data_IF_233951564116
#
_entry.id   IF_233951564116
#
_cell.length_a   1.000
_cell.length_b   1.000
_cell.length_c   1.000
_cell.angle_alpha   90.00
_cell.angle_beta   90.00
_cell.angle_gamma   90.00
#
_symmetry.space_group_name_H-M   'P 1'
#
loop_
_entity.id
_entity.type
_entity.pdbx_description
1 polymer ?
#
# COMPACT_ATOMS: atom_id res chain seq x y z
N UNK A 1 35.72 3.44 9.61
CA UNK A 1 35.46 1.94 9.19
C UNK A 1 34.87 1.46 10.66
N UNK A 2 34.64 2.22 11.43
CA UNK A 2 34.12 1.41 12.62
C UNK A 2 31.99 1.19 12.83
N UNK A 3 31.88 2.47 12.21
CA UNK A 3 30.46 2.51 11.69
C UNK A 3 29.38 1.38 11.07
N UNK A 4 29.89 0.68 10.09
CA UNK A 4 29.48 -0.19 9.19
C UNK A 4 28.91 -1.22 9.70
N UNK A 5 29.74 -1.70 10.92
CA UNK A 5 30.08 -3.33 11.80
C UNK A 5 28.93 -3.15 12.39
N UNK A 6 28.38 -2.19 12.58
CA UNK A 6 27.58 -1.77 14.42
C UNK A 6 26.13 -1.91 13.52
N UNK A 7 26.02 -1.65 12.25
CA UNK A 7 24.40 -2.01 11.47
C UNK A 7 23.98 -3.33 11.57
N UNK A 8 25.13 -3.65 11.16
CA UNK A 8 24.84 -5.29 10.76
C UNK A 8 24.50 -6.10 11.75
N UNK A 9 24.97 -5.88 13.07
CA UNK A 9 24.48 -6.85 13.85
C UNK A 9 23.38 -6.61 14.71
N UNK A 10 22.99 -5.34 14.46
CA UNK A 10 21.05 -5.28 14.69
C UNK A 10 20.27 -5.50 14.37
N UNK A 11 20.40 -5.75 12.73
CA UNK A 11 19.39 -6.45 11.81
C UNK A 11 19.01 -8.02 12.14
N UNK A 12 20.58 -8.62 12.39
CA UNK A 12 20.85 -9.71 12.85
C UNK A 12 20.17 -10.54 14.14
N UNK A 13 19.47 -9.22 15.04
CA UNK A 13 18.72 -9.51 15.96
C UNK A 13 17.50 -9.33 15.76
N UNK A 14 16.37 -8.73 15.01
CA UNK A 14 15.52 -8.47 15.04
C UNK A 14 14.78 -9.25 14.07
N UNK A 15 15.35 -9.92 13.00
CA UNK A 15 15.02 -10.97 12.57
C UNK A 15 14.78 -12.34 12.69
N UNK A 16 15.41 -12.75 13.95
CA UNK A 16 15.42 -14.30 14.83
C UNK A 16 14.13 -14.14 15.83
N UNK A 17 13.83 -12.78 16.27
CA UNK A 17 12.44 -12.90 16.87
C UNK A 17 11.34 -13.18 16.63
N UNK A 18 10.93 -12.44 15.26
CA UNK A 18 10.10 -12.90 14.51
C UNK A 18 10.01 -14.35 13.87
N UNK A 19 11.11 -15.22 13.75
CA UNK A 19 11.96 -16.48 13.07
C UNK A 19 11.49 -17.39 14.48
N UNK A 20 12.31 -16.80 15.94
CA UNK A 20 11.68 -17.62 16.87
C UNK A 20 10.07 -17.86 17.08
N UNK A 21 9.38 -16.91 16.70
CA UNK A 21 8.05 -17.15 17.66
C UNK A 21 7.81 -18.08 16.05
N UNK A 22 8.05 -17.98 15.15
CA UNK A 22 7.80 -19.32 13.92
C UNK A 22 7.82 -20.73 14.60
N UNK A 23 9.38 -21.03 15.12
CA UNK A 23 9.71 -22.03 15.82
C UNK A 23 8.89 -22.75 16.97
N UNK A 24 8.76 -21.86 17.39
CA UNK A 24 8.15 -22.26 18.43
C UNK A 24 6.19 -22.81 18.41
N UNK A 25 5.72 -21.77 17.27
CA UNK A 25 4.58 -22.22 17.41
C UNK A 25 4.40 -23.35 15.91
N UNK A 26 5.84 -23.66 14.73
CA UNK A 26 5.79 -25.26 14.33
C UNK A 26 5.50 -26.49 14.99
N UNK A 27 5.86 -25.90 16.11
CA UNK A 27 6.35 -27.22 16.98
C UNK A 27 5.36 -27.59 18.26
N UNK A 28 4.16 -27.17 18.28
CA UNK A 28 2.83 -26.55 19.40
C UNK A 28 1.72 -27.47 18.30
N UNK A 29 2.02 -27.89 16.81
CA UNK A 29 1.18 -28.39 16.10
C UNK A 29 -0.32 -28.12 16.29
N UNK A 30 -0.71 -26.86 16.69
CA UNK A 30 -2.38 -26.63 16.03
C UNK A 30 -2.51 -25.58 15.38
N UNK A 31 -2.89 -25.99 14.18
CA UNK A 31 -3.21 -25.58 12.89
C UNK A 31 -4.51 -24.01 13.48
N UNK A 32 -5.05 -23.98 14.32
CA UNK A 32 -5.96 -23.53 14.54
C UNK A 32 -5.39 -21.80 15.56
N UNK A 33 -4.50 -22.30 16.37
CA UNK A 33 -3.84 -20.47 17.10
C UNK A 33 -3.11 -19.96 15.71
N UNK A 34 -2.56 -20.26 14.68
CA UNK A 34 -1.94 -19.71 13.69
C UNK A 34 -3.42 -19.26 12.60
N UNK A 35 -4.26 -19.32 12.11
CA UNK A 35 -5.20 -18.59 11.69
C UNK A 35 -6.23 -17.61 12.69
N UNK A 36 -6.24 -17.65 14.02
CA UNK A 36 -6.72 -16.84 14.90
C UNK A 36 -5.92 -15.45 15.41
N UNK A 37 -4.39 -15.80 15.43
CA UNK A 37 -3.31 -14.49 15.53
C UNK A 37 -3.63 -13.88 13.93
N UNK A 38 -3.88 -14.32 12.94
CA UNK A 38 -3.79 -13.53 11.68
C UNK A 38 -4.94 -12.75 11.05
N UNK A 39 -5.98 -13.27 11.90
CA UNK A 39 -7.45 -12.89 11.68
C UNK A 39 -7.71 -11.49 13.06
N UNK A 40 -7.08 -11.74 14.05
CA UNK A 40 -6.91 -10.48 15.07
C UNK A 40 -5.77 -9.31 14.65
N UNK A 41 -4.95 -9.48 14.14
CA UNK A 41 -4.03 -8.46 13.02
C UNK A 41 -5.07 -7.92 12.15
N UNK A 42 -5.69 -8.53 11.53
CA UNK A 42 -5.86 -7.42 10.35
C UNK A 42 -7.25 -6.93 11.18
N UNK A 43 -7.94 -7.10 11.94
CA UNK A 43 -9.18 -6.62 12.29
C UNK A 43 -8.49 -5.57 13.14
N UNK A 44 -7.59 -5.60 13.94
CA UNK A 44 -6.81 -4.46 14.45
C UNK A 44 -6.05 -3.40 13.76
N UNK A 45 -5.59 -3.19 12.21
CA UNK A 45 -5.54 -2.76 11.53
C UNK A 45 -6.35 -1.46 11.44
N UNK A 46 -7.62 -2.26 11.25
CA UNK A 46 -8.55 -1.32 10.84
C UNK A 46 -9.51 -0.38 12.06
N UNK A 47 -9.07 -1.14 13.23
CA UNK A 47 -10.33 -1.03 14.38
C UNK A 47 -9.82 0.08 14.84
N UNK A 48 -8.76 0.55 15.34
CA UNK A 48 -8.46 2.16 16.29
C UNK A 48 -9.24 3.38 15.01
N UNK A 49 -10.32 3.92 15.99
CA UNK A 49 -10.73 5.22 15.49
C UNK A 49 -9.55 6.14 14.67
N UNK A 50 -8.56 6.31 15.35
CA UNK A 50 -7.78 7.36 14.34
C UNK A 50 -7.63 6.65 12.93
N UNK A 51 -7.11 5.38 12.70
CA UNK A 51 -6.73 4.47 11.25
C UNK A 51 -7.89 4.79 10.41
N UNK A 52 -9.42 4.37 10.96
CA UNK A 52 -10.58 4.91 10.19
C UNK A 52 -10.64 6.55 9.76
N UNK A 53 -10.14 7.54 10.30
CA UNK A 53 -10.65 9.16 10.34
C UNK A 53 -9.34 9.13 9.20
N UNK A 54 -8.68 8.58 9.56
CA UNK A 54 -7.09 8.48 8.22
C UNK A 54 -7.79 7.60 6.76
N UNK A 55 -8.17 6.85 6.81
CA UNK A 55 -8.69 6.13 5.87
C UNK A 55 -9.71 6.73 5.25
N UNK A 56 -10.99 7.20 5.84
CA UNK A 56 -11.44 7.90 5.62
C UNK A 56 -11.14 9.44 4.45
N UNK A 57 -10.23 9.72 5.58
CA UNK A 57 -9.81 11.52 4.88
C UNK A 57 -9.06 11.27 3.41
N UNK A 58 -7.91 10.26 4.08
CA UNK A 58 -6.83 9.29 2.35
C UNK A 58 -7.89 9.53 1.44
N UNK A 59 -8.96 8.54 1.37
CA UNK A 59 -10.09 7.69 -0.17
C UNK A 59 -10.67 9.39 -0.40
N UNK A 60 -11.17 10.38 0.58
CA UNK A 60 -11.82 11.48 0.10
C UNK A 60 -10.88 12.18 -0.93
N UNK A 61 -9.73 12.24 -0.09
CA UNK A 61 -8.45 13.11 -0.78
C UNK A 61 -8.26 12.73 -2.58
N UNK A 62 -8.22 11.11 -2.62
CA UNK A 62 -8.22 10.35 -3.98
C UNK A 62 -9.56 10.87 -4.70
N UNK A 63 -10.81 10.65 -3.78
CA UNK A 63 -11.56 10.91 -5.38
C UNK A 63 -11.76 12.11 -5.64
N UNK A 64 -11.24 13.82 -5.34
CA UNK A 64 -11.63 14.58 -5.20
C UNK A 64 -10.86 14.59 -6.10
N UNK A 65 -9.43 13.80 -6.37
CA UNK A 65 -7.92 14.22 -7.24
C UNK A 65 -8.22 13.17 -8.94
N UNK A 66 -8.88 12.52 -8.34
CA UNK A 66 -9.21 11.45 -9.28
C UNK A 66 -9.08 11.55 -10.80
N UNK A 67 -9.30 12.76 -11.75
CA UNK A 67 -9.15 13.01 -12.54
C UNK A 67 -7.43 13.41 -12.49
N UNK A 68 -7.61 14.29 -11.40
CA UNK A 68 -5.86 14.63 -11.50
C UNK A 68 -4.89 13.92 -11.75
N UNK A 69 -5.06 12.40 -11.21
CA UNK A 69 -4.11 11.17 -11.32
C UNK A 69 -3.60 11.27 -12.56
N UNK A 70 -4.53 11.43 -13.63
CA UNK A 70 -4.04 11.58 -15.11
C UNK A 70 -3.89 10.50 -15.48
N UNK A 71 -4.62 9.29 -14.92
CA UNK A 71 -5.01 7.58 -15.37
C UNK A 71 -6.16 7.78 -15.77
N UNK A 72 -6.66 6.86 -17.16
CA UNK A 72 -7.99 7.12 -17.75
C UNK A 72 -8.60 6.08 -17.32
N UNK A 73 -9.38 6.14 -16.02
CA UNK A 73 -10.03 5.24 -15.05
C UNK A 73 -11.42 4.68 -15.00
N UNK A 74 -11.99 3.38 -15.34
CA UNK A 74 -13.32 3.18 -15.54
C UNK A 74 -14.31 4.09 -14.80
N UNK A 75 -15.04 4.73 -15.60
CA UNK A 75 -16.69 5.37 -14.66
C UNK A 75 -17.33 4.14 -13.86
N UNK A 76 -17.48 4.14 -12.63
CA UNK A 76 -18.25 3.33 -11.99
C UNK A 76 -19.86 3.11 -12.34
N UNK A 77 -20.32 4.53 -12.68
CA UNK A 77 -21.18 5.06 -13.26
C UNK A 77 -21.80 4.33 -14.71
N UNK A 78 -20.73 4.32 -15.47
CA UNK A 78 -21.13 3.34 -16.90
C UNK A 78 -21.49 2.54 -16.64
N UNK A 79 -20.90 1.82 -16.27
CA UNK A 79 -20.38 0.04 -16.17
C UNK A 79 -22.24 -0.66 -16.26
N UNK A 80 -23.61 0.17 -16.03
CA UNK A 80 -24.37 -0.40 -15.60
C UNK A 80 -25.13 0.07 -17.15
N UNK A 81 -24.79 0.59 -18.11
CA UNK A 81 -25.12 0.35 -19.58
C UNK A 81 -24.93 -0.56 -20.83
N UNK A 82 -23.64 -1.24 -20.34
CA UNK A 82 -23.15 -2.21 -21.45
C UNK A 82 -24.13 -3.10 -21.46
N UNK A 83 -25.56 -3.26 -21.58
CA UNK A 83 -26.00 -4.53 -21.84
C UNK A 83 -25.94 -4.91 -23.73
N UNK A 84 -24.92 -4.66 -24.57
CA UNK A 84 -25.45 -4.50 -25.95
C UNK A 84 -23.85 -4.87 -26.38
N UNK A 85 -24.41 -6.18 -27.29
CA UNK A 85 -23.41 -7.55 -27.48
C UNK A 85 -22.54 -6.74 -28.57
N UNK A 86 -22.26 -5.76 -28.80
CA UNK A 86 -21.09 -5.35 -29.68
C UNK A 86 -20.10 -5.52 -29.40
N UNK A 87 -19.06 -6.42 -29.23
CA UNK A 87 -17.72 -5.99 -29.18
C UNK A 87 -16.84 -5.17 -29.52
N UNK A 88 -16.74 -4.04 -28.37
CA UNK A 88 -15.49 -3.16 -28.17
C UNK A 88 -14.58 -4.10 -27.29
N UNK A 89 -13.23 -4.56 -27.31
CA UNK A 89 -12.84 -5.03 -26.02
C UNK A 89 -12.75 -4.05 -24.83
N UNK A 90 -13.32 -5.19 -23.65
CA UNK A 90 -13.43 -4.27 -22.99
C UNK A 90 -12.04 -3.91 -21.99
N UNK A 91 -11.89 -2.47 -21.73
CA UNK A 91 -11.04 -1.65 -21.42
C UNK A 91 -10.33 -2.22 -20.24
N UNK A 92 -8.88 -2.44 -20.37
CA UNK A 92 -7.76 -2.67 -19.36
C UNK A 92 -7.34 -1.77 -18.96
N UNK A 93 -7.60 -1.25 -17.14
CA UNK A 93 -6.73 -0.69 -16.31
C UNK A 93 -6.27 -1.70 -15.46
N UNK A 94 -4.54 -1.62 -15.29
CA UNK A 94 -4.26 -2.53 -14.26
C UNK A 94 -3.46 -1.24 -13.26
N UNK A 95 -3.65 -1.58 -11.86
CA UNK A 95 -3.23 -1.60 -10.73
C UNK A 95 -1.93 -1.80 -9.85
N UNK A 96 -0.99 -1.57 -9.55
CA UNK A 96 0.40 -2.03 -9.11
C UNK A 96 0.33 -1.07 -7.60
N UNK A 97 -0.73 -1.96 -6.52
CA UNK A 97 -0.35 -1.74 -5.11
C UNK A 97 0.81 -1.77 -4.27
N UNK A 98 2.07 -1.20 -4.59
CA UNK A 98 3.51 -1.38 -3.64
C UNK A 98 3.06 -0.95 -2.08
N UNK A 99 3.45 -1.96 -1.78
CA UNK A 99 4.00 -1.76 -0.30
C UNK A 99 2.51 -1.84 0.29
N UNK A 100 1.00 -2.59 -0.26
CA UNK A 100 -0.19 -2.51 -0.68
C UNK A 100 -0.70 -2.43 1.32
N UNK A 101 0.30 -2.90 2.12
CA UNK A 101 -0.60 -3.20 3.24
C UNK A 101 -1.91 -4.22 3.13
N UNK A 102 -3.29 -3.59 4.20
CA UNK A 102 -4.42 -4.39 3.81
C UNK A 102 -5.42 -3.67 3.25
N UNK A 103 -4.73 -3.09 1.29
CA UNK A 103 -5.34 -2.51 0.52
C UNK A 103 -5.75 -1.88 0.73
N UNK A 104 -5.08 -0.64 1.34
CA UNK A 104 -5.99 0.88 1.51
C UNK A 104 -6.13 1.51 0.10
N UNK A 105 -5.47 1.61 -0.79
CA UNK A 105 -5.25 2.14 -1.63
C UNK A 105 -5.96 1.69 -2.78
N UNK A 106 -6.25 0.33 -2.85
CA UNK A 106 -7.19 -0.71 -3.90
C UNK A 106 -8.19 -0.39 -3.37
N UNK A 107 -8.94 0.09 -2.39
CA UNK A 107 -10.16 -0.15 -1.56
C UNK A 107 -10.59 1.17 -2.00
N UNK A 108 -9.48 2.31 -1.94
CA UNK A 108 -10.29 3.99 -2.29
C UNK A 108 -9.97 4.09 -3.91
N UNK A 109 -9.75 3.56 -4.51
CA UNK A 109 -10.08 3.40 -6.29
C UNK A 109 -10.84 2.06 -6.85
N UNK A 110 -11.31 1.25 -5.73
CA UNK A 110 -12.39 0.19 -5.52
C UNK A 110 -12.83 -0.07 -7.65
N UNK A 111 -14.07 0.14 -8.20
CA UNK A 111 -14.12 -0.20 -9.34
C UNK A 111 -13.81 0.50 -10.21
N UNK A 112 -12.79 1.68 -10.11
CA UNK A 112 -12.18 2.10 -11.15
C UNK A 112 -11.22 1.57 -12.41
N UNK A 113 -10.52 0.48 -11.90
CA UNK A 113 -9.70 -0.36 -12.39
C UNK A 113 -10.34 -1.85 -12.72
N UNK A 114 -9.71 -2.62 -13.69
CA UNK A 114 -10.18 -4.07 -13.93
C UNK A 114 -9.20 -5.25 -13.43
N UNK A 115 -7.90 -4.78 -12.45
CA UNK A 115 -6.99 -5.52 -12.01
C UNK A 115 -6.14 -4.76 -11.32
N UNK A 116 -6.07 -5.70 -9.88
CA UNK A 116 -5.22 -5.04 -9.12
C UNK A 116 -4.19 -6.04 -8.34
N UNK A 117 -2.89 -6.04 -8.43
CA UNK A 117 -2.25 -6.86 -7.96
C UNK A 117 -1.31 -5.61 -6.68
N UNK A 118 -1.08 -6.39 -5.60
CA UNK A 118 -0.73 -6.11 -4.00
C UNK A 118 0.76 -6.35 -3.79
N UNK A 119 1.69 -6.04 -4.17
CA UNK A 119 3.29 -6.41 -3.12
C UNK A 119 3.35 -5.87 -1.53
N UNK A 120 3.42 -6.17 -0.65
CA UNK A 120 4.04 -6.12 0.54
C UNK A 120 4.94 -6.98 0.53
N UNK A 121 5.97 -6.62 1.46
CA UNK A 121 7.23 -7.52 2.28
C UNK A 121 6.58 -8.14 3.62
N UNK A 122 5.39 -7.59 4.03
CA UNK A 122 4.93 -8.53 4.89
C UNK A 122 4.07 -9.37 4.77
N UNK A 123 4.18 -10.99 5.03
CA UNK A 123 3.24 -12.04 4.79
C UNK A 123 1.96 -11.76 5.63
N UNK A 124 1.48 -11.11 6.83
CA UNK A 124 0.79 -10.83 7.42
C UNK A 124 -0.28 -9.49 7.02
N UNK A 125 0.17 -8.53 5.88
CA UNK A 125 0.09 -7.89 5.05
C UNK A 125 -0.91 -8.51 3.74
N UNK A 126 0.02 -8.87 3.14
CA UNK A 126 -0.60 -9.80 2.26
C UNK A 126 -1.99 -10.63 2.65
N UNK A 127 -2.15 -11.17 3.86
CA UNK A 127 -2.74 -12.25 3.77
C UNK A 127 -4.58 -11.25 4.37
N UNK A 128 -3.99 -10.28 4.65
CA UNK A 128 -4.92 -8.81 5.26
C UNK A 128 -5.71 -8.82 3.79
N UNK A 129 -4.93 -8.16 3.06
CA UNK A 129 -5.18 -7.76 1.84
C UNK A 129 -6.17 -8.69 0.58
N UNK A 130 -5.54 -9.89 1.22
CA UNK A 130 -6.50 -11.30 0.01
C UNK A 130 -7.57 -11.35 1.03
N UNK A 131 -7.82 -11.39 1.84
CA UNK A 131 -9.22 -11.85 2.91
C UNK A 131 -10.02 -10.99 2.46
N UNK A 132 -9.65 -9.39 2.58
CA UNK A 132 -10.39 -8.06 2.46
C UNK A 132 -10.84 -8.85 0.39
N UNK A 133 -10.32 -8.59 -0.41
CA UNK A 133 -10.92 -8.68 -1.97
C UNK A 133 -11.04 -10.30 -1.83
N UNK A 134 -10.49 -11.35 -1.86
CA UNK A 134 -10.85 -12.20 -1.98
C UNK A 134 -11.55 -13.32 -0.77
N UNK A 135 -12.57 -12.99 0.49
CA UNK A 135 -12.62 -13.78 0.88
C UNK A 135 -13.63 -15.03 0.86
N UNK A 136 -12.82 -16.28 0.92
CA UNK A 136 -13.18 -17.16 1.01
C UNK A 136 -14.26 -17.70 1.73
N UNK A 137 -15.30 -18.58 1.35
CA UNK A 137 -16.59 -18.79 2.04
C UNK A 137 -16.09 -19.86 3.12
N UNK A 138 -15.03 -20.12 3.40
CA UNK A 138 -14.84 -21.18 4.53
C UNK A 138 -13.66 -20.46 5.58
N UNK A 139 -13.96 -19.08 5.61
CA UNK A 139 -12.89 -18.21 6.63
C UNK A 139 -13.87 -17.25 7.16
N UNK A 140 -15.29 -17.46 6.71
CA UNK A 140 -16.11 -16.24 6.73
C UNK A 140 -16.34 -16.58 8.59
N UNK A 141 -15.39 -16.09 9.64
CA UNK A 141 -15.77 -15.59 10.65
C UNK A 141 -16.84 -14.53 10.86
N UNK A 142 -18.40 -14.63 11.27
CA UNK A 142 -19.43 -13.98 11.34
C UNK A 142 -19.33 -12.68 12.17
N UNK A 143 -18.97 -12.06 11.08
CA UNK A 143 -18.30 -10.53 12.08
C UNK A 143 -19.67 -9.74 11.88
N UNK A 144 -20.59 -9.86 12.50
CA UNK A 144 -21.95 -9.04 12.78
C UNK A 144 -21.41 -7.70 13.04
N UNK A 145 -20.84 -7.16 12.03
CA UNK A 145 -21.00 -5.56 12.56
C UNK A 145 -22.10 -4.64 12.63
N UNK A 146 -22.79 -4.07 13.16
CA UNK A 146 -24.34 -3.47 13.52
C UNK A 146 -24.58 -1.75 12.61
N UNK A 147 -22.93 -1.92 11.89
CA UNK A 147 -22.90 -0.33 11.27
C UNK A 147 -23.31 -0.82 9.68
N UNK A 148 -24.39 -0.33 9.42
CA UNK A 148 -25.04 -0.45 8.14
C UNK A 148 -24.40 0.12 6.97
N UNK A 149 -23.38 1.34 6.79
CA UNK A 149 -22.77 1.91 5.76
C UNK A 149 -21.47 1.09 5.86
N UNK A 150 -20.68 0.56 6.53
CA UNK A 150 -19.57 0.12 6.25
C UNK A 150 -20.16 -1.53 5.88
N UNK A 151 -21.06 -2.23 6.07
CA UNK A 151 -21.59 -3.37 5.42
C UNK A 151 -21.68 -3.68 3.79
N UNK A 152 -21.56 -1.91 3.43
CA UNK A 152 -22.00 -1.72 1.70
C UNK A 152 -20.65 -1.63 1.05
N UNK A 153 -19.51 -1.07 1.41
CA UNK A 153 -18.13 -0.73 1.41
C UNK A 153 -17.24 -1.99 1.42
N UNK A 154 -17.45 -3.21 2.06
CA UNK A 154 -17.09 -3.86 2.24
C UNK A 154 -17.36 -5.19 1.37
N UNK A 155 -18.71 -5.02 0.54
CA UNK A 155 -19.09 -5.84 -0.47
C UNK A 155 -18.70 -5.51 -1.82
N UNK A 156 -18.60 -4.13 -2.04
CA UNK A 156 -17.51 -4.10 -3.04
C UNK A 156 -16.20 -4.53 -3.07
N UNK A 157 -15.87 -4.24 -2.17
CA UNK A 157 -14.21 -5.15 -2.38
C UNK A 157 -14.25 -6.15 -2.72
N UNK A 158 -15.04 -7.21 -2.08
CA UNK A 158 -15.13 -8.87 -2.54
C UNK A 158 -15.79 -9.26 -4.34
N UNK A 159 -15.88 -7.92 -4.98
CA UNK A 159 -16.22 -7.92 -6.49
C UNK A 159 -14.60 -7.84 -7.25
N UNK A 160 -14.44 -7.42 -6.28
CA UNK A 160 -12.99 -6.85 -7.04
C UNK A 160 -11.87 -7.86 -7.69
N UNK A 161 -11.32 -8.01 -8.90
CA UNK A 161 -10.39 -8.82 -9.44
C UNK A 161 -8.69 -8.04 -8.84
N UNK A 162 -8.65 -8.33 -7.58
CA UNK A 162 -7.71 -7.95 -6.66
C UNK A 162 -7.22 -9.61 -5.35
N UNK A 163 -5.49 -9.27 -5.48
CA UNK A 163 -4.46 -10.03 -5.11
C UNK A 163 -3.57 -9.71 -4.52
N UNK A 164 -2.94 -10.14 -3.81
CA UNK A 164 -1.45 -9.84 -3.37
C UNK A 164 -0.72 -10.67 -3.21
N UNK A 165 0.97 -10.41 -3.22
CA UNK A 165 2.06 -11.08 -3.54
C UNK A 165 3.04 -11.23 -2.20
N UNK A 166 3.56 -11.52 -1.88
CA UNK A 166 4.69 -11.11 -1.17
C UNK A 166 5.73 -11.08 -1.67
N UNK A 167 7.09 -9.70 -1.85
CA UNK A 167 7.47 -10.02 -2.40
C UNK A 167 8.59 -8.07 -2.01
N UNK A 168 9.81 -8.28 -2.65
CA UNK A 168 10.41 -6.95 -2.34
C UNK A 168 11.27 -6.41 -3.53
N UNK A 169 10.87 -5.54 -4.19
CA UNK A 169 11.32 -4.77 -5.61
C UNK A 169 12.62 -4.12 -5.04
N UNK A 170 12.68 -4.27 -4.00
CA UNK A 170 14.22 -3.06 -2.90
C UNK A 170 14.97 -3.69 -2.88
N UNK A 171 15.34 -5.11 -2.99
CA UNK A 171 16.57 -5.64 -2.31
C UNK A 171 17.60 -5.36 -3.59
N UNK A 172 18.68 -4.32 -3.52
CA UNK A 172 19.85 -4.34 -4.08
C UNK A 172 20.39 -5.48 -4.48
N UNK A 173 20.58 -6.62 -3.97
CA UNK A 173 20.82 -7.58 -3.87
C UNK A 173 20.32 -8.86 -5.09
N UNK A 174 18.85 -8.81 -5.35
CA UNK A 174 18.18 -9.24 -5.93
C UNK A 174 16.93 -8.49 -7.18
N UNK A 175 17.74 -7.70 -8.01
CA UNK A 175 17.12 -6.77 -8.79
C UNK A 175 16.01 -7.08 -9.69
N UNK A 176 15.61 -8.53 -9.90
CA UNK A 176 15.08 -8.89 -10.40
C UNK A 176 13.94 -10.79 -9.92
N UNK A 177 13.61 -10.17 -8.61
CA UNK A 177 12.93 -11.94 -7.65
C UNK A 177 12.23 -12.51 -8.95
N UNK A 178 12.43 -13.68 -9.19
CA UNK A 178 12.09 -14.75 -10.38
C UNK A 178 10.69 -14.39 -10.08
N UNK A 179 10.20 -14.42 -9.02
CA UNK A 179 8.62 -15.03 -8.67
C UNK A 179 7.53 -13.33 -9.27
N UNK A 180 8.31 -12.60 -8.90
CA UNK A 180 8.04 -10.95 -9.76
C UNK A 180 8.40 -11.01 -11.26
N UNK A 181 8.80 -11.71 -11.95
CA UNK A 181 9.57 -11.14 -13.25
C UNK A 181 8.55 -12.03 -14.52
N UNK A 182 7.46 -12.60 -13.72
CA UNK A 182 6.71 -13.04 -14.89
C UNK A 182 5.77 -11.74 -15.70
N UNK A 183 5.18 -11.63 -16.67
CA UNK A 183 4.56 -10.13 -17.32
C UNK A 183 3.49 -10.05 -16.55
N UNK A 184 2.34 -10.72 -15.75
CA UNK A 184 1.27 -10.13 -14.80
C UNK A 184 2.02 -8.94 -13.86
N UNK A 185 3.40 -8.84 -13.69
CA UNK A 185 3.70 -8.01 -12.57
C UNK A 185 4.27 -6.70 -13.80
N UNK A 186 4.08 -6.55 -14.99
CA UNK A 186 4.48 -5.37 -15.89
C UNK A 186 3.16 -4.65 -16.23
N UNK A 187 3.54 -3.59 -17.48
CA UNK A 187 2.80 -2.94 -18.16
C UNK A 187 1.07 -2.05 -17.15
N UNK A 188 1.81 -1.79 -16.22
CA UNK A 188 0.59 -1.29 -15.45
C UNK A 188 0.17 0.03 -15.62
N UNK A 189 -1.22 0.51 -15.45
CA UNK A 189 -1.36 1.70 -15.63
C UNK A 189 -1.31 3.05 -14.83
N UNK A 190 -1.17 2.70 -13.72
CA UNK A 190 -0.85 2.65 -12.43
C UNK A 190 -0.15 1.68 -11.58
N UNK A 191 1.26 2.90 -10.99
CA UNK A 191 2.10 2.05 -10.02
C UNK A 191 1.84 3.31 -8.55
N UNK A 192 1.44 2.79 -7.72
CA UNK A 192 1.14 3.65 -6.50
C UNK A 192 1.91 3.18 -5.16
N UNK A 193 2.48 3.98 -4.42
CA UNK A 193 2.69 3.97 -3.14
C UNK A 193 1.99 4.73 -2.18
N UNK A 194 1.10 3.94 -1.66
CA UNK A 194 0.16 4.89 -0.48
C UNK A 194 0.72 4.58 1.03
N UNK A 195 1.32 5.74 1.81
CA UNK A 195 2.00 5.66 2.87
C UNK A 195 2.61 5.03 3.50
N UNK A 196 3.15 4.30 2.12
CA UNK A 196 4.37 3.11 2.65
C UNK A 196 5.74 4.35 2.55
N UNK A 197 5.79 5.22 1.37
CA UNK A 197 6.99 5.53 0.08
C UNK A 197 8.36 6.24 1.67
N UNK A 198 7.67 6.09 2.66
CA UNK A 198 8.84 6.94 3.80
C UNK A 198 9.41 5.99 4.53
N UNK A 199 9.18 4.72 4.25
CA UNK A 199 10.00 3.68 5.06
C UNK A 199 11.06 3.15 4.14
N UNK A 200 11.29 3.19 3.02
CA UNK A 200 12.07 3.35 1.86
C UNK A 200 13.56 3.26 2.02
N UNK A 201 14.47 2.91 2.06
CA UNK A 201 15.63 3.27 2.65
C UNK A 201 16.65 3.76 1.26
N UNK A 202 16.11 3.71 0.03
CA UNK A 202 16.80 4.00 -0.96
C UNK A 202 15.71 4.16 -1.72
N UNK A 203 15.37 5.76 -1.87
CA UNK A 203 14.11 6.36 -2.47
C UNK A 203 14.58 6.61 -3.94
N UNK A 204 15.73 6.44 -4.93
CA UNK A 204 15.89 6.61 -5.83
C UNK A 204 15.69 5.23 -6.61
N UNK A 205 16.21 4.24 -5.99
CA UNK A 205 16.30 2.94 -6.18
C UNK A 205 14.55 2.37 -6.49
N UNK A 206 13.96 2.73 -5.51
CA UNK A 206 12.58 2.51 -4.91
C UNK A 206 11.97 2.87 -6.68
N UNK A 207 11.77 4.26 -7.04
CA UNK A 207 11.25 5.39 -7.93
C UNK A 207 11.66 4.59 -9.11
N UNK A 208 13.03 4.17 -9.30
CA UNK A 208 13.23 3.53 -10.54
C UNK A 208 13.05 1.77 -10.85
N UNK A 209 12.65 1.15 -9.93
CA UNK A 209 12.15 -0.26 -9.85
C UNK A 209 10.55 -0.18 -10.11
N UNK A 210 10.00 0.54 -9.36
CA UNK A 210 8.27 1.04 -9.59
C UNK A 210 8.45 1.10 -10.90
N UNK A 211 9.31 2.35 -11.64
CA UNK A 211 8.79 2.84 -12.98
C UNK A 211 8.93 1.94 -14.15
N UNK A 212 9.50 0.99 -14.31
CA UNK A 212 10.15 -0.11 -14.33
C UNK A 212 8.99 -1.13 -14.80
N UNK A 213 8.47 -1.11 -14.07
CA UNK A 213 6.57 -1.73 -14.13
C UNK A 213 5.69 -1.38 -14.73
N UNK A 214 5.60 0.48 -15.11
CA UNK A 214 4.76 1.02 -15.94
C UNK A 214 4.60 0.70 -17.22
N UNK A 215 3.80 0.53 -17.87
CA UNK A 215 3.44 0.62 -19.43
C UNK A 215 4.49 2.02 -19.87
N UNK A 216 4.38 2.59 -21.08
CA UNK A 216 4.56 3.93 -21.79
C UNK A 216 3.51 4.94 -21.43
N UNK A 217 3.46 5.73 -21.05
CA UNK A 217 2.54 6.58 -20.60
C UNK A 217 2.01 6.09 -19.42
N UNK A 218 2.02 5.51 -18.15
CA UNK A 218 1.31 4.48 -17.20
C UNK A 218 2.05 5.76 -16.42
N UNK A 219 1.14 6.40 -14.98
CA UNK A 219 1.54 7.47 -13.68
C UNK A 219 2.23 6.33 -12.82
N UNK A 220 3.69 6.88 -12.61
CA UNK A 220 3.27 6.20 -10.72
C UNK A 220 2.72 7.56 -10.23
N UNK A 221 2.03 7.00 -8.64
CA UNK A 221 1.95 8.13 -8.46
C UNK A 221 2.57 7.91 -6.17
N UNK A 222 2.60 9.06 -5.87
CA UNK A 222 2.74 8.43 -3.92
C UNK A 222 1.65 9.35 -3.20
N UNK A 223 1.18 8.68 -2.62
CA UNK A 223 0.60 9.32 -1.22
C UNK A 223 1.13 9.24 0.28
N UNK A 224 1.83 10.23 0.33
CA UNK A 224 2.75 10.20 1.48
C UNK A 224 2.54 11.40 2.35
N UNK A 225 3.34 11.77 3.30
CA UNK A 225 3.22 13.08 4.09
C UNK A 225 4.33 14.57 3.47
N UNK A 226 3.81 15.29 3.60
CA UNK A 226 5.10 16.84 3.47
C UNK A 226 5.85 16.55 4.66
N UNK A 227 6.72 17.07 4.18
CA UNK A 227 8.31 16.98 5.46
C UNK A 227 7.89 17.73 6.70
N UNK A 228 8.03 16.92 7.85
CA UNK A 228 7.64 17.20 9.06
C UNK A 228 8.99 17.30 10.13
N UNK A 229 8.45 17.33 11.51
CA UNK A 229 9.75 17.33 12.31
C UNK A 229 9.21 15.91 12.78
N UNK A 230 10.69 15.27 13.43
CA UNK A 230 10.71 13.47 13.58
C UNK A 230 9.90 13.80 15.45
N UNK A 231 8.76 13.97 15.52
CA UNK A 231 8.16 13.96 17.28
C UNK A 231 8.51 12.80 18.13
N UNK A 232 8.70 12.91 18.96
CA UNK A 232 9.10 11.61 20.19
C UNK A 232 7.66 11.57 20.53
N UNK A 233 7.26 10.49 20.72
CA UNK A 233 5.79 10.04 21.43
C UNK A 233 6.44 10.25 22.88
N UNK A 234 5.23 10.86 23.60
CA UNK A 234 5.21 11.59 24.69
C UNK A 234 4.60 10.30 25.68
N UNK A 235 4.04 8.83 24.90
CA UNK A 235 3.90 8.11 25.73
C UNK A 235 5.12 7.04 25.86
N UNK A 236 5.18 6.33 26.80
CA UNK A 236 6.76 5.59 27.31
C UNK A 236 6.07 3.97 26.45
N UNK A 237 5.56 3.27 26.71
CA UNK A 237 4.88 2.69 25.40
C UNK A 237 5.15 2.57 24.02
N UNK A 238 4.81 3.69 23.66
CA UNK A 238 4.91 3.79 22.02
C UNK A 238 6.32 4.28 21.71
N UNK A 239 7.20 4.55 22.61
CA UNK A 239 8.67 4.62 22.65
C UNK A 239 9.01 3.60 22.20
N UNK A 240 8.64 2.52 22.93
CA UNK A 240 9.44 1.11 22.40
C UNK A 240 8.85 0.70 21.24
N UNK A 241 7.33 1.11 20.58
CA UNK A 241 7.35 0.41 19.44
C UNK A 241 8.57 0.96 18.32
N UNK A 242 9.08 -0.10 17.29
CA UNK A 242 9.94 0.48 16.36
C UNK A 242 9.47 1.53 15.62
N UNK A 243 9.75 2.76 16.10
CA UNK A 243 10.25 3.66 14.82
C UNK A 243 10.80 3.62 13.98
N UNK A 244 11.99 2.68 14.27
CA UNK A 244 13.09 2.19 13.01
C UNK A 244 12.55 1.94 11.85
N UNK A 245 11.51 1.54 11.42
CA UNK A 245 10.75 1.42 10.26
C UNK A 245 10.47 2.96 9.18
N UNK A 246 10.65 4.29 9.78
CA UNK A 246 10.56 5.38 8.84
C UNK A 246 12.03 5.46 8.81
N UNK A 247 12.17 5.62 7.53
CA UNK A 247 13.68 6.35 6.89
C UNK A 247 13.91 7.47 7.02
N UNK A 248 12.74 8.60 6.34
CA UNK A 248 12.54 9.93 6.01
C UNK A 248 11.36 10.31 6.82
N UNK A 249 11.28 11.69 7.26
CA UNK A 249 10.47 12.49 8.18
C UNK A 249 9.55 13.14 6.83
N UNK A 250 8.86 12.39 6.21
CA UNK A 250 8.10 12.57 4.79
C UNK A 250 9.32 13.81 3.77
N UNK A 251 8.03 14.23 2.58
CA UNK A 251 9.03 14.71 1.60
C UNK A 251 8.51 16.30 0.96
N UNK A 252 9.37 16.99 0.66
CA UNK A 252 9.52 17.92 0.37
C UNK A 252 9.19 17.42 -1.87
N UNK A 253 8.61 18.78 -2.38
CA UNK A 253 8.73 18.94 -3.59
C UNK A 253 9.86 18.58 -4.65
N UNK A 254 10.46 19.42 -3.77
CA UNK A 254 11.96 19.84 -4.75
C UNK A 254 12.45 18.10 -4.73
N UNK A 255 12.30 17.56 -3.78
CA UNK A 255 12.74 15.85 -3.70
C UNK A 255 12.37 14.86 -4.50
N UNK A 256 11.03 15.29 -4.24
CA UNK A 256 10.34 13.96 -5.20
C UNK A 256 10.27 14.24 -6.29
N UNK A 257 10.55 15.89 -7.13
CA UNK A 257 10.84 16.03 -8.10
C UNK A 257 12.02 15.53 -8.84
N UNK A 258 12.90 15.61 -8.18
CA UNK A 258 14.31 15.17 -8.56
C UNK A 258 14.44 13.69 -8.51
N UNK A 259 13.65 13.00 -7.03
CA UNK A 259 13.40 11.25 -8.08
C UNK A 259 12.69 11.31 -9.16
N UNK A 260 11.51 11.44 -9.39
CA UNK A 260 10.83 11.23 -10.41
C UNK A 260 11.53 11.32 -12.13
N UNK A 261 11.88 13.17 -11.72
CA UNK A 261 12.84 13.19 -13.44
C UNK A 261 13.76 12.37 -13.06
N UNK A 262 14.56 12.06 -12.23
CA UNK A 262 15.71 10.85 -12.07
C UNK A 262 15.38 9.60 -12.87
N UNK A 263 14.55 8.93 -12.36
CA UNK A 263 13.77 7.71 -12.95
C UNK A 263 13.13 7.95 -14.23
N UNK A 264 13.43 8.87 -15.10
CA UNK A 264 12.79 9.10 -16.57
C UNK A 264 11.31 9.22 -16.47
N UNK A 265 10.91 10.00 -15.41
CA UNK A 265 9.24 10.50 -15.76
C UNK A 265 8.98 11.71 -15.62
N UNK A 266 7.95 12.00 -16.46
CA UNK A 266 7.96 13.45 -17.01
C UNK A 266 6.45 14.10 -16.16
N UNK A 267 6.14 15.05 -17.00
CA UNK A 267 4.68 15.82 -16.19
C UNK A 267 4.38 15.22 -14.54
N UNK A 268 5.54 16.01 -13.92
CA UNK A 268 5.64 15.79 -12.43
C UNK A 268 4.54 16.90 -12.12
N UNK A 269 3.88 16.39 -11.12
CA UNK A 269 2.61 17.44 -10.22
C UNK A 269 2.45 16.67 -8.81
N UNK A 270 2.18 17.43 -7.79
CA UNK A 270 1.89 17.56 -6.64
C UNK A 270 0.77 18.81 -6.21
N UNK A 271 -0.44 17.84 -5.01
CA UNK A 271 -1.11 18.27 -4.48
C UNK A 271 -1.36 18.29 -3.22
N UNK A 272 -1.54 18.87 -2.36
CA UNK A 272 -1.58 18.93 -0.75
C UNK A 272 -2.77 19.09 0.17
N UNK A 273 -3.20 18.18 0.78
CA UNK A 273 -4.85 17.60 1.28
C UNK A 273 -4.88 19.31 1.98
N UNK A 274 -5.42 19.78 2.00
CA UNK A 274 -5.94 20.68 2.85
C UNK A 274 -6.20 20.50 4.25
N UNK A 275 -5.47 20.86 5.38
CA UNK A 275 -5.46 20.44 6.62
C UNK A 275 -4.68 19.11 6.76
N UNK A 276 -4.69 18.55 8.30
CA UNK A 276 -4.12 17.41 8.38
C UNK A 276 -4.81 16.40 9.08
N UNK A 277 -4.04 14.78 8.93
CA UNK A 277 -4.61 13.95 9.53
C UNK A 277 -3.88 14.02 11.13
N UNK A 278 -4.69 13.26 11.61
CA UNK A 278 -3.99 13.04 13.12
C UNK A 278 -3.17 11.22 12.74
N UNK A 279 -2.21 11.37 13.29
CA UNK A 279 -1.86 9.48 13.13
C UNK A 279 -1.77 8.96 15.02
N UNK A 280 -2.23 8.38 14.87
CA UNK A 280 -2.20 7.81 16.68
C UNK A 280 -2.99 8.71 17.63
N UNK A 281 -3.49 9.56 16.77
CA UNK A 281 -4.27 10.14 18.19
C UNK A 281 -3.24 11.90 18.07
N UNK A 282 -2.06 11.90 17.86
CA UNK A 282 -1.16 13.31 18.67
C UNK A 282 -0.34 13.53 17.32
N UNK A 283 -0.13 13.19 16.62
CA UNK A 283 0.78 13.42 15.45
C UNK A 283 0.15 14.46 14.64
N UNK A 284 0.72 15.18 14.18
CA UNK A 284 -0.33 15.98 13.17
C UNK A 284 0.75 15.53 11.70
N UNK A 285 0.04 15.58 10.58
CA UNK A 285 0.38 15.03 9.47
C UNK A 285 -0.35 15.83 7.83
N UNK A 286 0.44 16.19 6.80
CA UNK A 286 -0.22 16.96 5.95
C UNK A 286 0.30 16.08 4.97
N UNK A 287 -1.10 15.10 4.55
CA UNK A 287 -0.79 14.08 3.09
C UNK A 287 -0.63 15.25 1.98
N UNK A 288 -0.10 14.41 0.68
CA UNK A 288 -0.17 14.50 -0.46
C UNK A 288 0.03 13.80 -1.25
N UNK A 289 -0.76 14.12 -2.56
CA UNK A 289 -0.24 13.18 -3.78
C UNK A 289 0.74 13.24 -4.82
N UNK A 290 1.40 13.10 -5.16
CA UNK A 290 2.87 13.13 -6.39
C UNK A 290 2.63 12.41 -7.40
N UNK A 291 2.77 12.55 -8.79
CA UNK A 291 2.74 12.01 -9.89
C UNK A 291 3.40 12.61 -10.91
N UNK A 292 4.02 11.54 -11.71
CA UNK A 292 4.90 11.76 -12.69
C UNK A 292 4.22 10.43 -13.98
N UNK A 293 4.15 10.64 -14.95
CA UNK A 293 4.09 9.73 -16.21
C UNK A 293 5.25 9.13 -16.98
N UNK A 294 5.39 8.13 -17.28
CA UNK A 294 6.16 7.53 -18.66
C UNK A 294 6.36 7.84 -19.57
N UNK A 295 7.32 7.97 -19.94
CA UNK A 295 7.62 8.26 -21.29
C UNK A 295 7.45 6.71 -22.21
#
# INVERSE_FOLDING_TARGET
>A
MAIITTMAMVMARIIPIMWRSRRQIAHTGNPRLTCSINSDFASRYTSEPWQRDLLNKVTTFIHQHINWISVDFIDPATTFEISSPTSKTKRQVRVLDYACGPGTITHALAARATDYIGIDLSENMVQAYNVRFNPNPTNAVNTSSADGAAAQDDKLDETLNAHAVVGNLLDPKDPSPAHLSSPEFFNFDLVVVGLGYHHFQDIPLATKRLVERLRPGGIFLILDFVTHAMEKSSDPAQRQLPTHTVAHAGFSEEELRSYFESAGLTDFAIVKMDGEVLLRGEAKRRPFLARGQKL
#
